data_IF_668768925197
#
_entry.id   IF_668768925197
#
_cell.length_a   1.000
_cell.length_b   1.000
_cell.length_c   1.000
_cell.angle_alpha   90.00
_cell.angle_beta   90.00
_cell.angle_gamma   90.00
#
_symmetry.space_group_name_H-M   'P 1'
#
loop_
_entity.id
_entity.type
_entity.pdbx_description
1 polymer ?
#
# COMPACT_ATOMS: atom_id res chain seq x y z
N UNK A 1 28.70 2.97 34.19
CA UNK A 1 28.21 3.26 32.68
C UNK A 1 28.01 2.18 31.98
N UNK A 2 28.10 0.71 32.28
CA UNK A 2 27.77 -0.26 31.39
C UNK A 2 26.00 -0.24 31.85
N UNK A 3 25.43 -0.21 32.59
CA UNK A 3 23.83 -0.37 32.53
C UNK A 3 23.51 0.34 31.95
N UNK A 4 23.85 2.20 31.52
CA UNK A 4 23.00 3.18 31.36
C UNK A 4 22.66 2.38 29.62
N UNK A 5 23.44 1.98 28.92
CA UNK A 5 23.15 1.38 27.43
C UNK A 5 22.35 0.35 27.52
N UNK A 6 22.14 -0.35 27.94
CA UNK A 6 21.20 -1.61 28.37
C UNK A 6 19.57 -0.96 28.30
N UNK A 7 19.89 0.24 29.29
CA UNK A 7 18.51 0.44 29.45
C UNK A 7 17.76 1.51 28.24
N UNK A 8 18.70 2.19 27.59
CA UNK A 8 18.01 2.71 26.50
C UNK A 8 17.86 1.35 25.04
N UNK A 9 18.48 0.51 25.31
CA UNK A 9 18.34 -0.56 23.79
C UNK A 9 17.43 -1.12 24.11
N UNK A 10 16.67 -1.37 25.50
CA UNK A 10 15.09 -1.81 26.28
C UNK A 10 14.01 -1.38 25.73
N UNK A 11 14.35 0.07 26.05
CA UNK A 11 12.96 0.72 25.36
C UNK A 11 12.90 1.31 24.23
N UNK A 12 14.16 0.98 23.22
CA UNK A 12 14.19 1.30 21.82
C UNK A 12 13.26 -0.06 21.29
N UNK A 13 13.55 -1.14 21.63
CA UNK A 13 12.78 -2.75 21.08
C UNK A 13 11.88 -2.64 21.84
N UNK A 14 11.12 -2.34 22.44
CA UNK A 14 9.90 -1.99 23.58
C UNK A 14 9.06 -1.41 22.31
N UNK A 15 9.70 0.36 22.29
CA UNK A 15 9.14 1.13 21.47
C UNK A 15 8.74 0.62 20.37
N UNK A 16 9.38 -0.63 19.83
CA UNK A 16 9.28 -0.56 18.46
C UNK A 16 8.54 -2.04 18.45
N UNK A 17 8.06 -2.86 19.43
CA UNK A 17 7.35 -3.71 19.59
C UNK A 17 6.13 -3.20 19.71
N UNK A 18 5.84 -2.25 20.52
CA UNK A 18 4.82 -1.03 20.76
C UNK A 18 3.77 -0.80 19.35
N UNK A 19 4.70 0.16 18.28
CA UNK A 19 4.44 0.78 17.36
C UNK A 19 4.20 -0.48 16.54
N UNK A 20 4.96 -1.62 16.13
CA UNK A 20 4.26 -2.93 15.57
C UNK A 20 3.13 -3.27 15.59
N UNK A 21 2.70 -3.96 17.09
CA UNK A 21 1.62 -4.21 17.70
C UNK A 21 0.49 -3.37 17.60
N UNK A 22 0.89 -2.02 17.51
CA UNK A 22 -0.43 -1.13 17.47
C UNK A 22 -0.87 -1.05 15.85
N UNK A 23 -0.01 -1.38 14.69
CA UNK A 23 -0.53 -1.61 13.42
C UNK A 23 -1.06 -2.63 13.04
N UNK A 24 -1.16 -3.91 13.98
CA UNK A 24 -1.30 -4.86 13.75
C UNK A 24 -2.85 -4.99 14.18
N UNK A 25 -3.41 -4.65 15.07
CA UNK A 25 -4.38 -4.50 16.02
C UNK A 25 -5.67 -4.32 14.83
N UNK A 26 -5.14 -2.89 14.18
CA UNK A 26 -6.05 -2.45 13.06
C UNK A 26 -6.98 -3.27 12.78
N UNK A 27 -6.23 -4.40 11.61
CA UNK A 27 -6.49 -5.23 10.87
C UNK A 27 -6.05 -7.20 11.40
N UNK A 28 -5.97 -7.40 12.45
CA UNK A 28 -6.51 -8.49 13.01
C UNK A 28 -8.05 -8.54 13.58
N UNK A 29 -8.34 -9.70 13.18
CA UNK A 29 -9.66 -10.40 13.82
C UNK A 29 -9.90 -11.43 14.91
N UNK A 30 -8.81 -12.15 14.69
CA UNK A 30 -8.11 -12.59 16.35
C UNK A 30 -7.18 -13.15 16.29
N UNK A 31 -6.86 -13.40 17.07
CA UNK A 31 -5.16 -14.53 17.55
C UNK A 31 -4.55 -15.23 16.59
N UNK A 32 -5.48 -15.90 15.83
CA UNK A 32 -4.93 -16.80 15.13
C UNK A 32 -4.79 -16.20 13.56
N UNK A 33 -5.54 -14.96 12.97
CA UNK A 33 -5.67 -14.31 12.01
C UNK A 33 -4.24 -13.81 11.41
N UNK A 34 -3.86 -14.26 10.39
CA UNK A 34 -2.49 -13.63 9.72
C UNK A 34 -2.45 -12.39 9.67
N UNK A 35 -0.97 -11.64 10.11
CA UNK A 35 -0.95 -10.29 10.08
C UNK A 35 -0.77 -10.06 8.38
N UNK A 36 -1.40 -8.69 7.61
CA UNK A 36 -0.83 -8.46 6.58
C UNK A 36 0.47 -7.86 7.03
N UNK A 37 1.11 -8.05 5.77
CA UNK A 37 2.69 -7.12 5.35
C UNK A 37 2.48 -6.08 4.12
N UNK A 38 3.56 -5.71 4.03
CA UNK A 38 3.48 -4.15 3.10
C UNK A 38 4.12 -5.15 1.99
N UNK A 39 3.40 -4.84 0.63
CA UNK A 39 3.59 -5.41 -0.17
C UNK A 39 3.53 -4.62 -1.46
N UNK A 40 4.45 -4.86 -2.61
CA UNK A 40 5.32 -3.75 -3.33
C UNK A 40 6.23 -4.57 -4.91
N UNK A 41 6.38 -3.49 -5.58
CA UNK A 41 7.14 -4.29 -6.60
C UNK A 41 8.43 -4.20 -6.58
N UNK A 42 9.06 -3.72 -5.74
CA UNK A 42 10.41 -2.92 -5.50
C UNK A 42 10.84 -3.13 -4.15
N UNK A 43 11.95 -3.64 -3.40
CA UNK A 43 12.73 -3.24 -2.06
C UNK A 43 12.57 -1.77 -1.65
N UNK A 44 12.82 -1.40 -0.76
CA UNK A 44 12.98 -0.13 -0.31
C UNK A 44 14.03 -0.01 -0.42
N UNK A 45 15.67 -0.45 -0.70
CA UNK A 45 16.23 -0.21 -0.74
C UNK A 45 16.90 -0.58 -2.08
N UNK A 46 16.80 -1.27 -2.88
CA UNK A 46 16.29 -1.32 -4.49
C UNK A 46 15.79 0.05 -5.49
N UNK A 47 15.08 0.42 -4.53
CA UNK A 47 14.33 1.68 -4.99
C UNK A 47 15.15 2.99 -5.38
N UNK A 48 16.39 2.88 -4.22
CA UNK A 48 17.31 4.09 -4.68
C UNK A 48 16.36 5.16 -4.36
N UNK A 49 15.65 5.22 -3.36
CA UNK A 49 15.26 6.97 -3.55
C UNK A 49 15.57 7.20 -2.36
N UNK A 50 16.24 9.02 -2.51
CA UNK A 50 17.03 9.65 -1.96
C UNK A 50 15.54 10.27 -0.72
N UNK A 51 16.36 9.81 0.45
CA UNK A 51 15.68 10.13 1.61
C UNK A 51 16.05 11.50 2.59
N UNK A 52 15.72 12.75 2.79
CA UNK A 52 15.46 13.09 3.66
C UNK A 52 15.60 12.34 5.14
N UNK A 53 14.80 11.29 5.24
CA UNK A 53 14.26 10.72 6.34
C UNK A 53 14.67 9.38 6.70
N UNK A 54 15.56 9.41 7.66
CA UNK A 54 16.21 7.95 8.39
C UNK A 54 16.31 6.82 8.12
N UNK A 55 14.78 6.48 7.74
CA UNK A 55 14.06 4.94 7.41
C UNK A 55 13.29 4.94 6.07
N UNK A 56 13.60 5.34 5.11
CA UNK A 56 13.21 5.29 3.60
C UNK A 56 14.33 5.52 2.97
N UNK A 57 14.63 4.44 2.19
CA UNK A 57 15.93 4.07 1.26
C UNK A 57 17.21 4.14 1.47
N UNK A 58 18.31 3.93 0.80
CA UNK A 58 19.42 3.85 0.81
C UNK A 58 19.94 5.78 0.13
N UNK A 59 19.12 6.01 0.38
CA UNK A 59 18.96 7.75 0.16
C UNK A 59 20.94 7.87 -0.72
N UNK A 60 20.36 7.71 -2.27
CA UNK A 60 21.52 8.18 -3.34
C UNK A 60 21.26 9.92 -3.40
N UNK A 61 22.97 10.36 -2.67
CA UNK A 61 23.68 11.71 -2.92
C UNK A 61 23.88 11.98 -4.06
N UNK A 62 24.25 13.01 -4.68
CA UNK A 62 24.89 13.44 -5.97
C UNK A 62 26.15 13.96 -5.55
N UNK A 63 27.05 14.43 -6.53
CA UNK A 63 28.53 14.94 -5.94
C UNK A 63 28.79 16.38 -5.00
N UNK A 64 27.45 16.60 -5.20
CA UNK A 64 27.23 17.65 -3.60
C UNK A 64 27.13 17.72 -3.04
N UNK A 65 26.37 16.31 -2.56
CA UNK A 65 25.72 15.62 -1.17
C UNK A 65 24.24 16.02 -1.51
N UNK A 66 23.65 16.95 -2.19
CA UNK A 66 22.43 16.98 -2.29
C UNK A 66 21.36 15.72 -2.85
N UNK A 67 20.24 15.09 -2.74
CA UNK A 67 19.13 14.44 -3.07
C UNK A 67 19.59 13.78 -4.79
N UNK A 68 19.77 12.68 -5.02
CA UNK A 68 19.83 12.72 -6.23
C UNK A 68 18.63 11.82 -6.90
N UNK A 69 17.44 12.38 -7.13
CA UNK A 69 16.53 11.96 -7.80
C UNK A 69 16.33 11.47 -8.83
N UNK A 70 17.43 10.91 -9.55
CA UNK A 70 17.88 10.82 -11.06
C UNK A 70 18.10 9.23 -11.07
N UNK A 71 19.02 8.70 -9.33
CA UNK A 71 19.42 7.97 -9.49
C UNK A 71 18.14 6.64 -8.93
N UNK A 72 17.06 7.10 -8.49
CA UNK A 72 15.92 6.60 -8.60
C UNK A 72 15.62 4.83 -9.37
N UNK A 73 15.26 3.59 -9.03
CA UNK A 73 14.80 3.05 -9.78
C UNK A 73 13.73 3.15 -10.76
N UNK A 74 13.87 2.94 -11.40
CA UNK A 74 12.40 3.39 -12.71
C UNK A 74 10.64 3.03 -11.80
N UNK A 75 10.66 1.53 -11.26
CA UNK A 75 9.99 0.87 -11.04
C UNK A 75 9.36 1.63 -9.79
N UNK A 76 10.37 2.18 -8.84
CA UNK A 76 9.47 2.87 -7.59
C UNK A 76 9.11 4.04 -7.81
N UNK A 77 8.43 4.24 -9.24
CA UNK A 77 7.58 5.62 -9.35
C UNK A 77 6.80 5.07 -10.36
N UNK A 78 6.60 3.93 -11.19
CA UNK A 78 5.65 3.31 -12.06
C UNK A 78 4.39 2.78 -11.56
N UNK A 79 3.15 3.18 -11.95
CA UNK A 79 1.82 2.44 -11.39
C UNK A 79 2.31 1.21 -11.87
N UNK A 80 1.68 -0.01 -10.90
CA UNK A 80 1.71 -1.18 -10.67
C UNK A 80 0.18 -1.99 -10.41
N UNK A 81 0.18 -2.91 -10.56
CA UNK A 81 -1.13 -3.68 -10.75
C UNK A 81 -0.40 -4.53 -9.92
N UNK A 82 -1.28 -5.02 -8.68
CA UNK A 82 -1.20 -6.18 -7.59
C UNK A 82 -2.53 -6.93 -7.89
N UNK A 83 -2.25 -7.86 -7.61
CA UNK A 83 -3.46 -9.37 -7.72
C UNK A 83 -3.24 -10.56 -6.84
N UNK A 84 -4.46 -10.87 -6.29
CA UNK A 84 -4.44 -11.74 -5.68
C UNK A 84 -5.54 -12.93 -5.94
N UNK A 85 -5.21 -14.07 -6.49
CA UNK A 85 -6.17 -14.74 -6.79
C UNK A 85 -6.84 -15.71 -5.59
N UNK A 86 -7.84 -16.70 -5.36
CA UNK A 86 -8.59 -17.25 -3.88
C UNK A 86 -9.79 -18.02 -4.36
N UNK A 87 -10.15 -18.94 -3.63
CA UNK A 87 -10.84 -19.91 -4.11
C UNK A 87 -11.60 -20.23 -2.46
N UNK A 88 -12.97 -19.78 -2.38
CA UNK A 88 -14.08 -19.74 -1.38
C UNK A 88 -15.10 -21.14 -1.28
N UNK A 89 -14.54 -22.08 -0.48
CA UNK A 89 -15.47 -23.26 -0.44
C UNK A 89 -16.99 -23.15 -0.29
N UNK A 90 -17.28 -21.89 0.62
CA UNK A 90 -19.12 -21.91 0.37
C UNK A 90 -19.06 -20.01 0.32
N UNK A 91 -20.45 -20.09 -0.02
CA UNK A 91 -21.30 -19.06 -0.47
C UNK A 91 -20.75 -18.05 0.94
N UNK A 92 -20.57 -16.80 0.89
CA UNK A 92 -20.18 -15.22 1.24
C UNK A 92 -21.58 -15.21 1.94
N UNK A 93 -21.63 -14.87 3.47
CA UNK A 93 -22.48 -14.51 4.48
C UNK A 93 -22.19 -12.80 4.61
N UNK A 94 -20.47 -12.58 4.99
CA UNK A 94 -20.12 -11.31 4.90
C UNK A 94 -19.07 -11.29 4.27
N UNK A 95 -18.81 -10.14 3.99
CA UNK A 95 -17.32 -9.38 3.88
C UNK A 95 -16.62 -8.56 4.07
N UNK A 96 -15.86 -7.94 4.75
CA UNK A 96 -15.32 -6.70 5.23
C UNK A 96 -13.75 -6.53 4.47
N UNK A 97 -13.74 -5.77 3.63
CA UNK A 97 -11.83 -5.23 3.17
C UNK A 97 -11.29 -4.26 4.13
N UNK A 98 -10.24 -4.22 4.55
CA UNK A 98 -9.57 -3.30 5.19
C UNK A 98 -8.27 -2.85 4.29
N UNK A 99 -8.29 -1.73 4.03
CA UNK A 99 -7.16 -1.30 2.76
C UNK A 99 -6.12 -0.13 2.55
N UNK A 100 -4.73 0.11 2.71
CA UNK A 100 -3.91 0.63 2.82
C UNK A 100 -3.51 0.75 1.45
N UNK A 101 -3.37 1.51 0.16
CA UNK A 101 -2.61 2.14 -0.86
C UNK A 101 -1.97 3.35 -0.80
N UNK A 102 -0.14 3.32 -0.45
CA UNK A 102 0.50 4.34 -0.59
C UNK A 102 0.82 4.41 -1.72
N UNK A 103 0.68 5.33 -3.08
CA UNK A 103 0.33 6.49 -2.81
C UNK A 103 -1.32 6.22 -3.14
N UNK A 104 -1.84 6.20 -4.09
CA UNK A 104 -3.39 6.15 -4.54
C UNK A 104 -3.53 4.62 -5.06
N UNK A 105 -5.02 4.44 -4.81
CA UNK A 105 -5.01 3.09 -5.33
C UNK A 105 -6.62 3.01 -5.69
N UNK A 106 -7.08 2.17 -7.00
CA UNK A 106 -8.21 1.57 -7.27
C UNK A 106 -8.48 0.20 -6.75
N UNK A 107 -9.50 -0.15 -6.06
CA UNK A 107 -9.83 -1.98 -5.94
C UNK A 107 -10.98 -2.35 -6.90
N UNK A 108 -10.53 -3.40 -7.34
CA UNK A 108 -11.80 -4.27 -7.71
C UNK A 108 -11.36 -5.55 -7.19
N UNK A 109 -13.23 -6.19 -7.42
CA UNK A 109 -12.98 -7.50 -6.67
C UNK A 109 -13.73 -8.60 -8.31
N UNK A 110 -13.71 -9.01 -8.76
CA UNK A 110 -14.11 -9.89 -9.91
C UNK A 110 -14.16 -9.37 -11.04
N UNK A 111 -13.20 -7.92 -11.18
CA UNK A 111 -13.52 -6.62 -12.04
C UNK A 111 -14.24 -5.50 -11.81
N UNK A 112 -15.12 -5.90 -10.52
CA UNK A 112 -15.94 -4.88 -10.53
C UNK A 112 -15.38 -4.07 -9.57
N UNK A 113 -15.03 -2.45 -9.60
CA UNK A 113 -14.71 -1.57 -8.57
C UNK A 113 -15.44 -1.20 -7.70
N UNK A 114 -14.90 -1.70 -6.75
CA UNK A 114 -15.29 -1.81 -4.85
C UNK A 114 -15.58 -0.36 -4.64
N UNK A 115 -15.21 0.79 -5.07
CA UNK A 115 -16.02 2.25 -4.79
C UNK A 115 -15.39 3.31 -6.05
N UNK A 116 -16.62 4.50 -5.89
CA UNK A 116 -16.38 5.44 -6.94
C UNK A 116 -15.59 6.59 -6.26
N UNK A 117 -14.90 6.37 -5.46
CA UNK A 117 -13.84 6.94 -4.52
C UNK A 117 -12.28 7.35 -5.13
N UNK A 118 -11.85 8.77 -5.80
CA UNK A 118 -10.50 8.87 -6.46
C UNK A 118 -9.89 9.42 -5.26
N UNK A 119 -8.57 9.49 -5.47
CA UNK A 119 -7.09 9.50 -4.12
C UNK A 119 -7.10 9.09 -2.79
N UNK A 120 -7.88 7.95 -2.73
CA UNK A 120 -7.82 7.29 -1.51
C UNK A 120 -6.68 6.52 -1.49
N UNK A 121 -5.94 6.49 -0.23
CA UNK A 121 -6.57 6.99 0.89
C UNK A 121 -6.21 8.58 0.87
N UNK A 122 -7.05 9.29 1.71
CA UNK A 122 -6.80 10.92 1.72
C UNK A 122 -5.20 10.79 2.59
N UNK A 123 -4.60 12.33 1.98
CA UNK A 123 -3.07 12.50 2.41
C UNK A 123 -3.26 12.39 4.24
N UNK A 124 -1.52 11.98 4.41
CA UNK A 124 -1.44 12.65 6.18
C UNK A 124 -0.19 12.40 5.90
N UNK A 125 0.21 12.98 7.41
CA UNK A 125 1.43 12.95 7.72
C UNK A 125 1.89 11.48 7.45
N UNK A 126 2.57 10.66 7.24
CA UNK A 126 2.54 9.10 7.39
C UNK A 126 3.89 9.14 8.07
N UNK A 127 4.54 9.90 8.65
CA UNK A 127 5.44 9.59 9.77
C UNK A 127 4.27 9.53 11.09
N UNK A 128 3.42 10.04 11.41
CA UNK A 128 2.12 9.86 11.92
C UNK A 128 1.09 9.36 12.22
N UNK A 129 0.55 9.00 11.26
CA UNK A 129 -1.02 8.99 10.48
C UNK A 129 -0.55 8.11 9.34
N UNK A 130 -1.24 6.72 9.35
CA UNK A 130 -1.34 6.18 7.53
C UNK A 130 -3.20 6.36 7.97
N UNK A 131 -3.46 6.53 6.94
CA UNK A 131 -5.14 6.06 6.68
C UNK A 131 -5.50 4.64 5.67
N UNK A 132 -6.30 4.05 6.51
CA UNK A 132 -6.78 3.05 6.05
C UNK A 132 -8.71 3.12 5.32
N UNK A 133 -8.96 2.35 4.52
CA UNK A 133 -10.40 2.34 4.41
C UNK A 133 -11.05 1.21 4.49
N UNK A 134 -12.36 0.91 5.03
CA UNK A 134 -13.34 -0.21 5.38
C UNK A 134 -14.13 -0.08 4.29
N UNK A 135 -14.77 -1.02 3.79
CA UNK A 135 -15.55 -1.34 2.74
C UNK A 135 -16.39 -2.99 2.65
N UNK A 136 -17.50 -2.99 2.91
CA UNK A 136 -18.80 -4.10 2.71
C UNK A 136 -18.36 -4.18 1.37
N UNK A 137 -17.84 -5.56 0.89
CA UNK A 137 -17.65 -6.25 -0.27
C UNK A 137 -18.18 -7.44 -0.47
N UNK A 138 -18.93 -7.69 0.36
CA UNK A 138 -20.16 -9.47 0.71
C UNK A 138 -20.43 -9.42 -1.13
N UNK A 139 -21.29 -8.40 -1.49
CA UNK A 139 -22.04 -8.55 -2.97
C UNK A 139 -20.96 -9.22 -3.96
N UNK A 140 -19.42 -8.45 -3.81
CA UNK A 140 -18.72 -8.71 -4.99
C UNK A 140 -18.16 -10.17 -4.69
N UNK A 141 -18.28 -11.19 -3.90
CA UNK A 141 -17.67 -12.08 -3.72
C UNK A 141 -18.63 -13.17 -3.90
N UNK A 142 -18.25 -14.72 -4.20
CA UNK A 142 -18.73 -15.59 -4.76
C UNK A 142 -18.38 -16.75 -4.45
N UNK A 143 -18.82 -17.98 -3.65
CA UNK A 143 -18.44 -19.11 -3.92
C UNK A 143 -17.82 -19.77 -5.53
N UNK A 144 -16.45 -20.67 -5.42
CA UNK A 144 -15.36 -20.92 -6.01
C UNK A 144 -14.06 -19.38 -6.36
N UNK A 145 -13.80 -19.31 -7.16
CA UNK A 145 -13.20 -18.55 -7.72
C UNK A 145 -13.08 -17.07 -7.63
N UNK A 146 -12.21 -16.30 -7.17
CA UNK A 146 -12.31 -14.76 -7.03
C UNK A 146 -10.96 -14.29 -7.18
N UNK A 147 -10.83 -12.53 -7.10
CA UNK A 147 -9.78 -12.18 -7.87
C UNK A 147 -9.56 -10.79 -6.99
N UNK A 148 -9.15 -10.50 -6.37
CA UNK A 148 -8.46 -9.22 -6.00
C UNK A 148 -7.40 -8.92 -7.08
N UNK A 149 -7.91 -7.25 -7.01
CA UNK A 149 -6.84 -6.87 -8.37
C UNK A 149 -7.00 -5.14 -7.76
N UNK A 150 -5.43 -4.30 -7.17
CA UNK A 150 -5.65 -3.04 -7.57
C UNK A 150 -4.68 -2.22 -7.75
N UNK A 151 -4.78 -1.24 -8.40
CA UNK A 151 -4.03 -0.25 -9.22
C UNK A 151 -3.27 0.43 -8.24
N UNK A 152 -2.13 0.87 -8.19
CA UNK A 152 -1.35 1.41 -7.36
C UNK A 152 -0.39 2.23 -7.88
N UNK A 153 -0.61 3.80 -7.71
CA UNK A 153 -0.48 5.19 -8.27
C UNK A 153 1.08 5.31 -7.06
N UNK A 154 1.41 6.50 -7.40
CA UNK A 154 2.48 7.51 -6.72
C UNK A 154 1.54 7.95 -5.29
N UNK A 155 1.13 8.67 -5.95
CA UNK A 155 -0.25 9.88 -5.05
C UNK A 155 0.81 10.71 -4.12
N UNK A 156 0.46 10.92 -2.81
CA UNK A 156 1.24 11.89 -2.04
C UNK A 156 2.29 11.33 -1.67
N UNK A 157 2.32 9.74 -1.45
CA UNK A 157 2.94 9.10 -0.80
C UNK A 157 4.91 8.98 -1.52
N UNK A 158 4.93 9.55 -2.57
CA UNK A 158 5.88 8.98 -3.62
C UNK A 158 5.80 9.63 -4.54
N UNK A 159 6.14 11.78 -4.29
CA UNK A 159 6.10 12.46 -5.27
C UNK A 159 7.64 12.78 -5.51
N UNK A 160 8.25 11.85 -6.65
CA UNK A 160 9.36 12.20 -7.04
C UNK A 160 9.24 13.16 -8.29
N UNK A 161 8.49 13.71 -8.39
CA UNK A 161 8.51 15.08 -9.57
C UNK A 161 8.61 14.64 -11.06
N UNK A 162 8.78 15.52 -11.67
CA UNK A 162 8.40 15.66 -13.34
C UNK A 162 7.99 16.50 -14.12
N UNK A 163 6.63 16.64 -14.77
CA UNK A 163 6.37 17.78 -14.94
C UNK A 163 5.82 18.79 -14.23
N UNK A 164 6.00 19.79 -14.19
CA UNK A 164 5.39 21.00 -13.05
C UNK A 164 5.62 20.62 -11.76
N UNK A 165 6.62 19.92 -11.66
CA UNK A 165 6.99 19.34 -10.09
C UNK A 165 7.39 20.87 -9.20
N UNK A 166 6.40 20.94 -8.27
CA UNK A 166 6.09 21.80 -6.94
C UNK A 166 6.83 20.87 -5.94
N UNK A 167 6.85 20.62 -5.98
CA UNK A 167 7.72 19.49 -4.66
C UNK A 167 8.48 18.16 -4.79
N UNK A 168 9.08 17.68 -4.00
CA UNK A 168 9.39 16.28 -4.34
C UNK A 168 10.07 15.38 -2.83
N UNK A 169 8.93 14.39 -2.86
CA UNK A 169 8.86 14.14 -1.14
C UNK A 169 8.98 12.25 -1.62
N UNK A 170 9.21 11.71 -0.97
CA UNK A 170 8.89 10.23 -0.81
C UNK A 170 9.58 9.67 0.76
N UNK A 171 7.83 8.74 0.86
CA UNK A 171 8.44 7.99 1.74
C UNK A 171 8.39 6.24 1.62
N UNK A 172 8.58 6.29 0.22
CA UNK A 172 8.85 4.72 -0.07
C UNK A 172 8.09 4.61 -1.72
N UNK A 173 8.81 3.48 -1.71
CA UNK A 173 7.77 3.31 -3.56
C UNK A 173 6.46 2.99 -3.00
N UNK A 174 5.89 2.58 -3.87
CA UNK A 174 4.20 2.43 -4.18
C UNK A 174 4.09 1.22 -3.44
N UNK A 175 3.57 0.95 -2.12
CA UNK A 175 2.67 0.11 -1.35
C UNK A 175 1.84 -0.42 -1.03
N UNK A 176 1.38 -1.48 -0.59
CA UNK A 176 -0.05 -1.91 -0.14
C UNK A 176 -0.33 -2.82 0.96
N UNK A 177 -1.20 -2.61 1.62
CA UNK A 177 -0.97 -3.05 3.17
C UNK A 177 -3.23 -3.68 3.06
N UNK A 178 -3.34 -5.08 3.35
CA UNK A 178 -4.68 -5.14 3.16
C UNK A 178 -4.77 -6.50 4.02
N UNK A 179 -6.19 -6.29 4.49
CA UNK A 179 -7.10 -7.51 4.90
C UNK A 179 -7.88 -7.85 4.60
N UNK A 180 -8.87 -8.48 4.06
CA UNK A 180 -10.05 -8.93 3.97
C UNK A 180 -10.51 -10.47 4.30
N UNK A 181 -12.01 -9.95 5.49
CA UNK A 181 -12.47 -11.16 6.10
C UNK A 181 -13.26 -11.71 5.91
N UNK A 182 -13.54 -12.64 5.34
CA UNK A 182 -14.83 -13.16 4.57
C UNK A 182 -15.74 -14.66 5.86
N UNK A 183 -16.59 -14.14 5.95
CA UNK A 183 -17.67 -15.16 6.73
C UNK A 183 -18.81 -15.84 5.87
N UNK A 184 -18.18 -16.88 5.92
CA UNK A 184 -18.95 -17.93 4.93
C UNK A 184 -20.09 -18.63 5.48
N UNK A 185 -21.27 -18.46 4.90
CA UNK A 185 -22.42 -19.20 5.50
C UNK A 185 -22.30 -20.86 6.20
N UNK A 186 -21.27 -21.31 6.01
CA UNK A 186 -21.15 -22.79 6.80
C UNK A 186 -20.51 -22.19 8.20
N UNK A 187 -20.47 -21.06 8.97
CA UNK A 187 -20.15 -20.68 9.83
C UNK A 187 -18.68 -20.38 9.99
N UNK A 188 -17.91 -20.83 8.69
CA UNK A 188 -16.36 -20.59 8.85
C UNK A 188 -16.07 -19.16 8.45
N UNK A 189 -14.72 -18.27 8.95
CA UNK A 189 -14.36 -17.51 8.65
C UNK A 189 -12.86 -17.88 7.74
N UNK A 190 -13.03 -16.67 6.93
CA UNK A 190 -11.32 -16.89 6.12
C UNK A 190 -10.81 -15.44 5.67
N UNK A 191 -9.73 -15.44 6.13
CA UNK A 191 -9.13 -14.27 6.14
C UNK A 191 -7.84 -14.55 5.12
N UNK A 192 -7.86 -13.04 4.47
CA UNK A 192 -7.23 -13.09 2.77
C UNK A 192 -6.23 -12.04 3.60
N UNK A 193 -4.93 -11.82 3.39
CA UNK A 193 -4.07 -11.05 3.61
C UNK A 193 -2.63 -10.47 2.21
N UNK A 194 -2.47 -9.21 2.67
CA UNK A 194 -1.28 -9.01 1.92
C UNK A 194 -0.62 -9.84 1.98
N UNK A 195 0.41 -10.23 1.31
CA UNK A 195 1.49 -11.39 1.80
C UNK A 195 2.74 -11.65 0.18
N UNK A 196 3.32 -12.07 0.39
CA UNK A 196 4.34 -13.09 -0.37
C UNK A 196 3.78 -14.01 -1.30
N UNK A 197 1.97 -14.30 -1.29
CA UNK A 197 1.62 -14.89 -2.32
C UNK A 197 0.88 -14.27 -3.15
N UNK A 198 0.58 -12.57 -3.26
CA UNK A 198 0.24 -11.71 -4.20
C UNK A 198 1.39 -11.78 -5.37
N UNK A 199 0.91 -11.38 -6.95
CA UNK A 199 1.91 -10.72 -7.61
C UNK A 199 1.39 -9.33 -7.97
N UNK A 200 2.62 -8.98 -8.37
CA UNK A 200 2.40 -7.33 -9.42
C UNK A 200 2.72 -7.64 -10.80
N UNK A 201 2.39 -6.47 -11.71
CA UNK A 201 2.51 -6.29 -12.99
C UNK A 201 3.25 -4.77 -12.98
N UNK A 202 3.78 -4.19 -13.96
CA UNK A 202 3.46 -2.40 -14.43
C UNK A 202 2.48 -2.33 -14.65
N UNK A 203 1.59 -1.96 -14.57
CA UNK A 203 0.34 -1.21 -15.58
C UNK A 203 1.18 -0.01 -16.62
N UNK A 204 -0.43 0.32 -17.52
CA UNK A 204 0.30 0.46 -18.75
C UNK A 204 0.06 2.39 -18.40
N UNK A 205 -0.21 2.97 -16.94
CA UNK A 205 0.44 4.08 -16.76
C UNK A 205 2.03 4.50 -16.13
N UNK A 206 2.57 4.70 -17.08
CA UNK A 206 4.38 4.80 -17.04
C UNK A 206 4.63 5.93 -16.39
N UNK A 207 3.76 6.76 -16.37
CA UNK A 207 4.17 8.12 -15.44
C UNK A 207 2.91 8.66 -14.62
N UNK A 208 2.98 8.93 -13.16
CA UNK A 208 1.86 9.73 -12.54
C UNK A 208 2.74 10.86 -11.42
N UNK A 209 1.76 11.56 -11.25
CA UNK A 209 2.23 12.60 -10.68
C UNK A 209 0.92 13.47 -10.22
N UNK A 210 0.66 13.88 -9.13
CA UNK A 210 -0.67 14.49 -8.41
C UNK A 210 -0.25 16.33 -8.80
N UNK A 211 1.14 16.58 -9.60
CA UNK A 211 0.99 17.47 -10.33
C UNK A 211 1.13 17.67 -11.89
N UNK A 212 1.68 16.92 -12.60
CA UNK A 212 2.11 16.20 -13.83
C UNK A 212 0.99 15.53 -14.75
N UNK A 213 0.11 15.06 -14.00
CA UNK A 213 -1.23 13.91 -14.43
C UNK A 213 -0.52 12.25 -15.06
N UNK A 214 -1.23 12.32 -15.92
CA UNK A 214 -0.34 10.45 -15.88
C UNK A 214 -0.24 10.52 -17.68
N UNK A 215 0.29 9.67 -17.97
CA UNK A 215 0.75 9.06 -19.19
C UNK A 215 0.85 7.36 -19.40
N UNK A 216 -0.30 7.26 -20.62
CA UNK A 216 -0.36 6.02 -20.71
C UNK A 216 0.26 5.50 -22.37
N UNK A 217 0.95 4.40 -21.83
CA UNK A 217 1.44 3.33 -22.59
C UNK A 217 0.51 1.82 -23.05
N UNK A 218 -0.67 2.40 -23.86
CA UNK A 218 -1.72 1.27 -24.18
C UNK A 218 -0.95 -0.14 -24.87
N UNK A 219 0.35 -0.28 -24.97
CA UNK A 219 1.30 -1.45 -25.70
C UNK A 219 1.59 -2.40 -24.57
N UNK A 220 1.79 -1.86 -23.77
CA UNK A 220 1.95 -2.66 -22.37
C UNK A 220 0.93 -3.60 -21.93
N UNK A 221 1.54 -4.87 -22.14
CA UNK A 221 1.05 -6.30 -21.05
C UNK A 221 1.37 -6.37 -20.02
N UNK A 222 0.53 -7.25 -19.78
CA UNK A 222 0.71 -7.53 -18.20
C UNK A 222 1.58 -8.40 -18.06
N UNK A 223 3.15 -8.43 -17.10
CA UNK A 223 3.79 -9.06 -16.72
C UNK A 223 4.04 -9.81 -15.43
N UNK A 224 3.47 -10.92 -15.19
CA UNK A 224 3.28 -11.16 -13.91
C UNK A 224 4.55 -11.72 -12.97
N UNK A 225 4.88 -11.17 -11.79
CA UNK A 225 5.52 -11.70 -10.81
C UNK A 225 5.61 -11.18 -9.30
N UNK A 226 6.39 -11.89 -8.59
CA UNK A 226 5.95 -12.58 -7.44
C UNK A 226 6.68 -11.11 -7.09
N UNK A 227 5.48 -10.20 -5.69
CA UNK A 227 5.95 -9.36 -5.13
C UNK A 227 6.66 -9.47 -3.98
N UNK A 228 7.38 -7.84 -3.77
CA UNK A 228 8.33 -8.12 -2.51
C UNK A 228 7.75 -7.40 -1.26
N UNK A 229 8.29 -7.67 -0.26
CA UNK A 229 8.05 -7.17 0.78
C UNK A 229 8.79 -5.92 1.36
N UNK A 230 8.09 -4.90 1.98
CA UNK A 230 8.49 -3.80 1.88
C UNK A 230 8.66 -2.73 3.84
N UNK A 231 8.88 -2.30 3.91
CA UNK A 231 8.92 -1.71 5.19
C UNK A 231 7.97 -1.28 5.72
N UNK A 232 7.36 -0.44 4.80
CA UNK A 232 6.22 0.76 5.03
C UNK A 232 6.72 2.22 5.83
N UNK A 233 5.20 2.56 6.06
CA UNK A 233 5.72 4.02 6.94
C UNK A 233 5.73 3.75 8.24
N UNK A 234 6.49 4.83 9.18
CA UNK A 234 6.11 4.92 10.24
C UNK A 234 4.71 5.11 11.13
N UNK A 235 3.74 5.78 10.39
CA UNK A 235 2.76 6.28 11.35
C UNK A 235 1.85 4.83 11.55
N UNK A 236 1.48 5.31 12.45
CA UNK A 236 0.22 4.42 12.95
C UNK A 236 -1.06 4.71 11.98
N UNK A 237 -1.65 3.16 12.21
CA UNK A 237 -2.91 2.51 11.25
C UNK A 237 -4.14 3.74 11.48
N UNK A 238 -4.93 4.44 11.36
CA UNK A 238 -6.10 5.07 11.89
C UNK A 238 -7.41 4.53 10.64
N UNK A 239 -8.73 4.27 11.09
CA UNK A 239 -9.44 4.38 10.11
C UNK A 239 -9.96 5.89 9.16
N UNK A 240 -9.78 5.98 8.20
CA UNK A 240 -10.42 7.35 7.51
C UNK A 240 -11.89 7.03 8.02
N UNK A 241 -12.34 8.70 8.60
CA UNK A 241 -13.21 8.45 9.25
C UNK A 241 -13.99 9.71 7.74
N UNK A 242 -13.09 10.92 7.14
CA UNK A 242 -13.60 11.80 6.23
C UNK A 242 -13.83 11.31 5.05
N UNK A 243 -15.00 11.78 4.54
CA UNK A 243 -15.58 11.40 3.19
C UNK A 243 -14.86 11.59 1.95
N UNK A 244 -14.58 10.09 1.68
CA UNK A 244 -13.62 9.99 0.50
C UNK A 244 -14.20 11.05 -0.78
N UNK A 245 -12.94 11.63 -1.60
CA UNK A 245 -13.18 12.40 -2.51
C UNK A 245 -13.91 11.56 -3.83
N UNK A 246 -14.86 11.90 -4.32
CA UNK A 246 -15.84 11.71 -5.63
C UNK A 246 -15.47 12.53 -6.90
N UNK A 247 -15.28 12.22 -8.01
CA UNK A 247 -16.16 12.75 -9.06
C UNK A 247 -17.18 13.58 -9.19
N UNK A 248 -17.55 14.31 -9.50
CA UNK A 248 -18.79 15.04 -9.65
C UNK A 248 -19.46 15.03 -10.98
N UNK A 249 -20.31 14.71 -11.43
CA UNK A 249 -21.10 14.72 -12.90
C UNK A 249 -21.20 16.21 -13.17
N UNK A 250 -20.38 16.46 -14.09
CA UNK A 250 -21.08 18.00 -14.58
C UNK A 250 -21.95 17.84 -15.94
N UNK A 251 -23.40 18.72 -15.56
CA UNK A 251 -24.55 18.79 -16.01
C UNK A 251 -23.99 19.82 -17.10
#
# INVERSE_FOLDING_TARGET
MKQRKYLLILIGLLGMIQIHAQKSVAFKTDDESPLPQWIGAITDEDAHIPSNRDYVGTGTVNAKGKPDWKATAPLSRQSIWLKKEMKLPADVRKATMKIVGLGFYELSINRQKVTDAVFAPLWSDYDKTVFYNTYDVTALLKKGKNQLSVLLGNGFYNEQGGRYTKMKVSYGPPTLYCSLEIELKNGRTVCIVSDNSWKYSPSSITFNSIYGGEDEDARITSSWKPVVIQKGPRGVLRQQIAQPVKMMEYF
#
